data_IF_451732623921
#
_entry.id   IF_451732623921
#
_cell.length_a   1.000
_cell.length_b   1.000
_cell.length_c   1.000
_cell.angle_alpha   90.00
_cell.angle_beta   90.00
_cell.angle_gamma   90.00
#
_symmetry.space_group_name_H-M   'P 1'
#
loop_
_entity.id
_entity.type
_entity.pdbx_description
1 polymer ?
#
# COMPACT_ATOMS: atom_id res chain seq x y z
N UNK A 1 -18.47 12.28 43.77
CA UNK A 1 -17.68 10.65 43.83
C UNK A 1 -18.94 10.09 42.47
N UNK A 2 -20.01 10.06 42.33
CA UNK A 2 -20.59 9.78 41.54
C UNK A 2 -20.01 10.25 39.81
N UNK A 3 -19.98 11.41 39.58
CA UNK A 3 -19.85 11.98 38.30
C UNK A 3 -18.20 11.93 37.97
N UNK A 4 -17.40 11.53 38.90
CA UNK A 4 -16.08 11.24 38.55
C UNK A 4 -16.11 9.55 38.63
N UNK A 5 -16.52 8.77 38.83
CA UNK A 5 -16.94 7.34 38.55
C UNK A 5 -17.77 7.39 36.85
N UNK A 6 -18.67 7.95 36.95
CA UNK A 6 -18.97 7.89 35.49
C UNK A 6 -18.49 9.06 34.24
N UNK A 7 -17.13 9.74 34.70
CA UNK A 7 -16.59 10.18 33.87
C UNK A 7 -14.89 9.46 33.59
N UNK A 8 -14.59 8.34 34.19
CA UNK A 8 -13.67 7.55 34.11
C UNK A 8 -14.47 6.34 33.60
N UNK A 9 -15.27 5.66 33.71
CA UNK A 9 -16.09 4.76 32.98
C UNK A 9 -16.27 5.19 31.43
N UNK A 10 -16.78 6.32 31.36
CA UNK A 10 -16.73 6.72 29.49
C UNK A 10 -15.62 7.28 29.02
N UNK A 11 -14.42 7.21 29.75
CA UNK A 11 -13.00 7.36 28.82
C UNK A 11 -12.51 5.61 28.80
N UNK A 12 -12.88 5.03 29.81
CA UNK A 12 -12.44 3.49 29.54
C UNK A 12 -12.92 3.21 28.71
N UNK A 13 -14.48 3.34 28.42
CA UNK A 13 -14.86 3.18 26.87
C UNK A 13 -15.25 3.79 25.85
N UNK A 14 -14.10 5.09 25.83
CA UNK A 14 -13.63 5.67 24.65
C UNK A 14 -12.62 5.11 23.98
N UNK A 15 -11.76 5.10 24.73
CA UNK A 15 -10.30 3.96 24.89
C UNK A 15 -10.82 2.94 24.58
N UNK A 16 -10.98 1.84 25.01
CA UNK A 16 -11.18 0.71 24.65
C UNK A 16 -11.69 0.33 23.30
N UNK A 17 -13.08 1.20 22.67
CA UNK A 17 -13.77 0.96 21.95
C UNK A 17 -13.09 1.59 20.57
N UNK A 18 -12.49 2.88 20.96
CA UNK A 18 -12.12 3.74 19.79
C UNK A 18 -10.40 3.24 19.71
N UNK A 19 -9.74 2.99 20.14
CA UNK A 19 -8.07 2.62 20.33
C UNK A 19 -8.17 1.06 19.33
N UNK A 20 -8.91 0.23 19.95
CA UNK A 20 -8.49 -1.08 18.61
C UNK A 20 -8.99 -0.78 17.68
N UNK A 21 -10.12 0.31 17.14
CA UNK A 21 -10.41 1.05 15.56
C UNK A 21 -9.66 1.61 15.30
N UNK A 22 -8.69 1.90 15.80
CA UNK A 22 -7.70 2.54 15.19
C UNK A 22 -6.89 1.55 14.46
N UNK A 23 -6.43 0.54 14.86
CA UNK A 23 -6.23 -0.62 13.56
C UNK A 23 -5.67 -0.54 12.33
N UNK A 24 -7.64 -0.33 11.84
CA UNK A 24 -7.68 -0.41 10.59
C UNK A 24 -7.24 0.65 9.86
N UNK A 25 -6.18 1.59 10.45
CA UNK A 25 -5.88 2.86 10.10
C UNK A 25 -4.45 3.10 9.54
N UNK A 26 -3.61 1.77 9.74
CA UNK A 26 -2.28 1.56 9.61
C UNK A 26 -2.61 1.24 7.69
N UNK A 27 -2.49 1.69 6.65
CA UNK A 27 -2.55 1.44 5.12
C UNK A 27 -0.86 1.35 5.65
N UNK A 28 -0.14 1.66 5.13
CA UNK A 28 1.47 1.37 5.26
C UNK A 28 1.86 0.09 6.30
N UNK A 29 1.41 -0.33 7.44
CA UNK A 29 1.46 -1.14 8.05
C UNK A 29 1.24 -2.71 7.15
N UNK A 30 -0.01 -2.52 6.69
CA UNK A 30 -0.55 -3.47 5.64
C UNK A 30 0.31 -3.62 4.37
N UNK A 31 0.78 -2.94 3.87
CA UNK A 31 1.75 -2.74 2.95
C UNK A 31 2.80 -3.42 3.22
N UNK A 32 3.12 -3.01 4.37
CA UNK A 32 4.80 -3.28 4.77
C UNK A 32 4.24 -5.34 4.94
N UNK A 33 3.68 -5.28 5.71
CA UNK A 33 2.93 -7.09 6.02
C UNK A 33 3.20 -7.69 4.44
N UNK A 34 2.25 -7.23 3.86
CA UNK A 34 2.35 -8.00 2.84
C UNK A 34 3.62 -8.06 1.67
N UNK A 35 4.36 -7.25 1.39
CA UNK A 35 6.24 -6.88 0.98
C UNK A 35 6.33 -7.67 2.05
N UNK A 36 6.74 -8.03 3.09
CA UNK A 36 7.20 -9.49 3.77
C UNK A 36 7.10 -10.89 3.41
N UNK A 37 5.48 -10.67 3.65
CA UNK A 37 4.75 -11.99 3.61
C UNK A 37 4.97 -12.73 2.18
N UNK A 38 5.12 -12.19 1.00
CA UNK A 38 5.90 -12.37 -0.59
C UNK A 38 7.05 -13.15 -0.26
N UNK A 39 7.86 -13.10 0.54
CA UNK A 39 8.80 -13.33 0.57
C UNK A 39 9.81 -12.52 -0.09
N UNK A 40 9.49 -11.97 -1.30
CA UNK A 40 10.42 -11.05 -2.03
C UNK A 40 10.27 -9.33 -1.14
N UNK A 41 11.70 -8.85 -0.89
CA UNK A 41 11.94 -7.42 -0.69
C UNK A 41 12.56 -7.03 -1.63
N UNK A 42 11.20 -6.03 -2.04
CA UNK A 42 11.58 -5.10 -3.55
C UNK A 42 12.76 -4.56 -3.20
N UNK A 43 13.42 -4.06 -3.58
CA UNK A 43 14.87 -2.83 -3.94
C UNK A 43 14.67 -1.85 -3.89
N UNK A 44 13.87 -1.58 -4.80
CA UNK A 44 12.68 -0.20 -4.56
C UNK A 44 11.17 -0.02 -4.84
N UNK A 45 10.44 0.94 -4.31
CA UNK A 45 9.02 1.03 -4.15
C UNK A 45 8.33 2.40 -5.01
N UNK A 46 7.36 2.11 -5.85
CA UNK A 46 7.08 3.52 -6.33
C UNK A 46 5.50 3.72 -5.52
N UNK A 47 5.22 4.67 -5.12
CA UNK A 47 4.11 5.00 -4.56
C UNK A 47 3.21 6.45 -5.91
N UNK A 48 2.19 5.51 -6.41
CA UNK A 48 1.25 7.03 -6.90
C UNK A 48 -0.07 6.98 -6.85
N UNK A 49 -0.34 8.16 -5.91
CA UNK A 49 -1.44 9.06 -5.46
C UNK A 49 -1.98 8.88 -4.16
N UNK A 50 -0.96 7.69 -3.24
CA UNK A 50 -0.91 7.43 -1.82
C UNK A 50 0.31 8.35 -1.13
N UNK A 51 0.70 9.37 -1.00
CA UNK A 51 1.90 10.39 -0.62
C UNK A 51 1.75 11.01 0.97
N UNK A 52 1.81 9.51 1.70
CA UNK A 52 1.94 9.81 3.18
C UNK A 52 3.19 9.11 3.75
N UNK A 53 3.58 10.62 4.58
CA UNK A 53 5.12 10.23 5.54
C UNK A 53 5.16 8.68 6.12
N UNK A 54 3.77 8.46 7.02
CA UNK A 54 4.24 6.91 7.40
C UNK A 54 4.57 5.87 6.93
N UNK A 55 4.22 6.24 5.32
CA UNK A 55 4.50 5.01 4.47
C UNK A 55 6.20 4.60 4.09
N UNK A 56 6.84 5.91 4.10
CA UNK A 56 8.33 6.02 3.64
C UNK A 56 9.00 5.76 5.26
N UNK A 57 8.51 6.11 6.54
CA UNK A 57 9.18 5.84 7.69
C UNK A 57 9.10 3.90 8.08
N UNK A 58 8.04 3.73 7.64
CA UNK A 58 7.84 1.99 7.90
C UNK A 58 8.39 1.76 6.77
N UNK A 59 8.51 1.34 5.70
CA UNK A 59 9.06 0.75 4.46
C UNK A 59 10.95 0.96 4.76
N UNK A 60 11.02 1.84 5.17
CA UNK A 60 12.87 1.74 5.48
C UNK A 60 13.25 1.95 4.20
N UNK A 61 13.07 2.08 3.36
CA UNK A 61 13.82 1.75 1.75
C UNK A 61 13.29 3.07 0.87
N UNK A 62 14.16 2.89 -0.13
CA UNK A 62 13.64 3.71 -1.19
C UNK A 62 12.25 4.08 -1.88
N UNK A 63 11.53 4.91 -1.30
CA UNK A 63 10.00 4.86 -2.06
C UNK A 63 9.84 6.40 -2.67
N UNK A 64 10.10 6.37 -3.88
CA UNK A 64 9.71 7.06 -4.61
C UNK A 64 8.03 7.51 -4.44
N UNK A 65 7.95 8.67 -4.13
CA UNK A 65 6.47 9.64 -4.33
C UNK A 65 6.30 10.05 -5.56
N UNK A 66 5.49 9.62 -6.66
CA UNK A 66 5.63 9.57 -8.16
C UNK A 66 3.90 9.79 -8.50
N UNK A 67 3.88 10.56 -9.63
CA UNK A 67 2.71 10.17 -10.52
C UNK A 67 2.23 8.72 -11.00
N UNK A 68 1.02 8.60 -11.51
CA UNK A 68 1.31 7.00 -11.67
C UNK A 68 1.75 6.90 -13.15
N UNK A 69 2.13 7.62 -14.06
CA UNK A 69 2.70 7.48 -15.46
C UNK A 69 4.67 7.04 -14.83
N UNK A 70 4.83 7.70 -14.06
CA UNK A 70 6.28 7.92 -13.73
C UNK A 70 6.00 6.16 -12.80
N UNK A 71 5.01 6.02 -11.87
CA UNK A 71 5.28 4.38 -11.56
C UNK A 71 4.96 3.40 -12.60
N UNK A 72 4.24 3.31 -13.78
CA UNK A 72 4.38 2.28 -14.52
C UNK A 72 6.42 2.70 -15.17
N UNK A 73 6.37 3.60 -15.34
CA UNK A 73 7.88 4.04 -16.11
C UNK A 73 8.92 2.92 -14.99
N UNK A 74 9.12 3.44 -13.69
CA UNK A 74 9.40 3.15 -12.89
C UNK A 74 9.67 1.28 -12.60
N UNK A 75 8.21 0.63 -13.31
CA UNK A 75 8.42 -0.60 -13.23
C UNK A 75 9.22 -1.51 -14.58
N UNK A 76 8.55 -0.16 -15.45
CA UNK A 76 9.92 -0.83 -16.86
C UNK A 76 10.91 -0.87 -16.65
N UNK A 77 11.66 0.68 -15.79
CA UNK A 77 12.99 0.52 -15.13
C UNK A 77 13.90 -1.18 -14.15
N UNK A 78 12.36 -0.89 -13.29
CA UNK A 78 12.74 -1.75 -12.14
C UNK A 78 12.44 -3.12 -12.43
N UNK A 79 12.65 -4.27 -12.69
CA UNK A 79 11.79 -5.89 -12.80
C UNK A 79 11.51 -5.86 -11.62
N UNK A 80 12.80 -5.96 -10.37
CA UNK A 80 12.01 -6.48 -8.86
C UNK A 80 11.43 -5.35 -7.98
N UNK A 81 11.09 -4.62 -8.59
CA UNK A 81 10.33 -3.27 -8.19
C UNK A 81 8.83 -3.50 -7.92
N UNK A 82 8.15 -2.59 -6.85
CA UNK A 82 6.70 -2.69 -6.52
C UNK A 82 6.53 -1.17 -6.98
N UNK A 83 4.99 -1.22 -7.46
CA UNK A 83 4.53 0.10 -7.44
C UNK A 83 3.21 -0.01 -6.77
N UNK A 84 2.87 0.61 -5.83
CA UNK A 84 2.02 1.08 -5.05
C UNK A 84 0.86 2.23 -5.95
N UNK A 85 -0.16 1.61 -6.15
CA UNK A 85 -1.12 2.66 -6.66
C UNK A 85 -2.60 2.49 -6.21
N UNK A 86 -2.84 4.07 -5.50
CA UNK A 86 -4.04 3.96 -5.26
C UNK A 86 -5.25 3.97 -6.61
N UNK A 87 -6.70 3.25 -6.08
CA UNK A 87 -7.39 2.83 -7.04
C UNK A 87 -7.45 3.72 -8.14
N UNK A 88 -7.96 4.86 -7.10
CA UNK A 88 -7.93 6.33 -8.26
C UNK A 88 -7.27 6.82 -9.32
N UNK A 89 -6.25 6.51 -8.55
CA UNK A 89 -4.48 6.15 -10.04
C UNK A 89 -4.50 5.16 -11.05
N UNK A 90 -5.50 3.79 -10.65
CA UNK A 90 -5.18 2.41 -11.35
C UNK A 90 -5.13 2.64 -13.04
N UNK A 91 -5.95 3.41 -13.51
CA UNK A 91 -7.04 4.05 -15.13
C UNK A 91 -5.55 4.36 -15.39
N UNK A 92 -5.07 5.40 -15.05
CA UNK A 92 -3.89 6.22 -15.45
C UNK A 92 -2.67 5.38 -15.80
N UNK A 93 -2.75 4.63 -14.49
CA UNK A 93 -1.24 3.90 -14.47
C UNK A 93 -1.77 2.70 -15.52
N UNK A 94 -2.61 2.03 -15.81
CA UNK A 94 -2.63 1.00 -16.70
C UNK A 94 -2.30 1.11 -18.42
N UNK A 95 -2.95 2.22 -18.26
CA UNK A 95 -3.20 3.43 -19.91
C UNK A 95 -1.63 3.33 -20.11
N UNK A 96 -0.54 3.90 -19.44
CA UNK A 96 0.77 4.00 -19.11
C UNK A 96 1.52 2.63 -19.50
N UNK A 97 1.21 1.58 -18.40
CA UNK A 97 1.46 0.26 -18.44
C UNK A 97 1.46 -0.48 -19.49
N UNK A 98 0.20 -0.47 -20.59
CA UNK A 98 0.08 -1.18 -22.03
C UNK A 98 0.73 -0.25 -22.52
N UNK A 99 1.18 0.94 -22.81
CA UNK A 99 1.87 1.30 -24.15
C UNK A 99 3.35 1.17 -24.02
N UNK A 100 3.61 0.96 -22.59
CA UNK A 100 5.00 0.07 -22.62
C UNK A 100 5.17 -1.32 -22.46
N UNK A 101 3.91 -1.71 -23.44
CA UNK A 101 4.07 -3.44 -23.01
C UNK A 101 4.38 -4.00 -21.85
N UNK A 102 4.44 -4.16 -20.72
CA UNK A 102 4.49 -4.28 -19.31
C UNK A 102 3.59 -5.15 -18.90
N UNK A 103 3.53 -6.60 -18.68
CA UNK A 103 3.22 -7.85 -18.48
C UNK A 103 3.22 -7.51 -16.71
N UNK A 104 2.01 -7.07 -15.98
CA UNK A 104 1.43 -7.04 -14.65
C UNK A 104 0.84 -8.21 -13.97
N UNK A 105 1.57 -8.75 -12.90
CA UNK A 105 0.68 -9.51 -12.02
C UNK A 105 -0.52 -9.47 -11.69
N UNK A 106 -1.23 -10.11 -10.95
CA UNK A 106 -2.66 -9.49 -10.57
C UNK A 106 -2.49 -8.79 -9.68
N UNK A 107 -2.75 -7.44 -9.12
CA UNK A 107 -2.54 -6.94 -7.88
C UNK A 107 -2.90 -7.36 -6.76
N UNK A 108 -2.02 -7.41 -5.96
CA UNK A 108 -2.63 -7.96 -4.05
C UNK A 108 -3.64 -6.23 -3.93
N UNK A 109 -4.81 -6.26 -3.54
CA UNK A 109 -5.41 -5.30 -3.36
C UNK A 109 -5.50 -4.77 -1.50
N UNK A 110 -5.39 -3.94 -1.03
CA UNK A 110 -4.88 -3.82 0.45
C UNK A 110 -6.33 -2.17 0.86
N UNK A 111 -7.07 -2.32 1.36
CA UNK A 111 -8.13 -1.51 1.85
C UNK A 111 -7.84 -0.72 2.97
N UNK A 112 -7.90 0.19 3.43
CA UNK A 112 -7.66 0.80 4.50
C UNK A 112 -7.73 2.60 4.77
N UNK A 113 -7.87 3.23 5.78
CA UNK A 113 -8.21 4.74 5.89
C UNK A 113 -7.04 5.45 6.37
N UNK A 114 -7.00 6.47 5.22
CA UNK A 114 -6.03 7.94 5.38
C UNK A 114 -6.63 8.74 6.37
N UNK A 115 -5.67 8.76 7.65
CA UNK A 115 -6.06 9.63 8.55
C UNK A 115 -5.94 11.11 7.85
N UNK A 116 -4.76 11.32 7.16
CA UNK A 116 -4.26 12.96 7.15
C UNK A 116 -5.49 13.18 6.20
N UNK A 117 -6.09 12.71 5.22
CA UNK A 117 -6.89 12.95 4.19
C UNK A 117 -8.76 12.19 4.95
N UNK A 118 -8.59 12.24 5.92
CA UNK A 118 -9.86 11.52 6.59
C UNK A 118 -10.67 10.75 5.43
N UNK A 119 -10.45 9.59 4.77
CA UNK A 119 -10.91 9.06 4.01
C UNK A 119 -10.09 7.75 3.43
N UNK A 120 -11.32 6.74 3.14
CA UNK A 120 -10.99 5.30 2.54
C UNK A 120 -10.07 5.55 1.53
N UNK A 121 -9.00 4.51 1.28
CA UNK A 121 -8.46 4.36 0.25
C UNK A 121 -8.28 2.97 -0.09
N UNK A 122 -8.01 2.35 -1.12
CA UNK A 122 -7.74 1.24 -1.67
C UNK A 122 -6.25 1.36 -2.34
N UNK A 123 -5.30 0.59 -2.17
CA UNK A 123 -4.16 0.38 -2.59
C UNK A 123 -3.95 -0.56 -3.12
N UNK A 124 -3.40 -0.90 -4.89
CA UNK A 124 -3.15 -1.79 -5.33
C UNK A 124 -1.57 -2.09 -5.28
N UNK A 125 -1.22 -3.01 -5.62
CA UNK A 125 0.25 -3.66 -5.44
C UNK A 125 0.60 -4.45 -6.32
N UNK A 126 1.13 -3.59 -7.45
CA UNK A 126 1.09 -4.28 -8.33
C UNK A 126 2.78 -4.64 -8.51
N UNK A 127 3.43 -5.74 -9.52
CA UNK A 127 4.53 -6.63 -9.81
C UNK A 127 4.75 -6.51 -10.98
N UNK A 128 5.63 -6.77 -11.45
CA UNK A 128 5.63 -7.42 -12.85
C UNK A 128 6.16 -8.92 -12.61
N UNK A 129 5.11 -9.73 -14.03
CA UNK A 129 4.71 -10.93 -14.08
C UNK A 129 6.33 -11.42 -14.27
N UNK A 130 7.07 -12.05 -13.76
CA UNK A 130 7.91 -12.72 -13.61
C UNK A 130 7.74 -14.18 -14.39
N UNK A 131 8.68 -13.95 -16.28
CA UNK A 131 8.32 -15.26 -16.74
C UNK A 131 8.89 -16.46 -15.79
N UNK A 132 8.51 -17.48 -15.29
CA UNK A 132 8.87 -18.68 -14.32
C UNK A 132 9.10 -19.52 -15.61
N UNK A 133 10.47 -19.93 -15.91
CA UNK A 133 11.12 -20.51 -16.91
C UNK A 133 11.29 -21.85 -16.63
N UNK A 134 10.78 -22.47 -15.96
CA UNK A 134 10.74 -23.77 -14.77
C UNK A 134 10.19 -24.80 -15.10
N UNK A 135 8.28 -24.67 -15.62
CA UNK A 135 7.47 -25.93 -15.94
C UNK A 135 7.37 -25.99 -17.57
N UNK A 136 8.30 -26.30 -17.80
CA UNK A 136 8.26 -27.36 -18.85
C UNK A 136 9.54 -28.47 -19.21
N UNK A 137 9.64 -28.85 -17.65
CA UNK A 137 10.49 -30.56 -18.00
C UNK A 137 9.87 -30.93 -16.68
N UNK A 138 9.03 -31.98 -17.03
CA UNK A 138 8.15 -32.81 -16.55
C UNK A 138 7.75 -34.29 -17.11
#
# INVERSE_FOLDING_TARGET
MALFIAGMLVHFTIFAGVVPQLARVHVATGVAERLTSSGSQPAAIAAAGYHEPSLVFLLGREVLLVDSREAALFLAEAPDGVALVEARHQAAFLDVAQRLGLRLAAPEQLAGYNISKGQDVVILIYRREMFDATSDNE
#
